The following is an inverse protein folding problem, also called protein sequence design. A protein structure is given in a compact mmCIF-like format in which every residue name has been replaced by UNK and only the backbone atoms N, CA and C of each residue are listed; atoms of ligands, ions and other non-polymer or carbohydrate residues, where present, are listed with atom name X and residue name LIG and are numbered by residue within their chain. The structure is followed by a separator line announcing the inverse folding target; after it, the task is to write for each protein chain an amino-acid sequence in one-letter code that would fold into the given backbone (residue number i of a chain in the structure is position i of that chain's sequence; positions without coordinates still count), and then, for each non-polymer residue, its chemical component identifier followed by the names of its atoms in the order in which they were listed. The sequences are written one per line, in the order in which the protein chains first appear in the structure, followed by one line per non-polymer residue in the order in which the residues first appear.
data_IF_452335209519
#
_entry.id   IF_452335209519
#
_cell.length_a   1.000
_cell.length_b   1.000
_cell.length_c   1.000
_cell.angle_alpha   90.00
_cell.angle_beta   90.00
_cell.angle_gamma   90.00
#
_symmetry.space_group_name_H-M   'P 1'
#
loop_
_entity.id
_entity.type
_entity.pdbx_description
1 polymer ?
#
# COMPACT_ATOMS: atom_id res chain seq x y z
N UNK A 1 11.20 -18.69 4.24
CA UNK A 1 11.30 -17.31 3.50
C UNK A 1 11.81 -16.33 4.60
N UNK A 2 13.41 -15.55 5.13
CA UNK A 2 13.41 -14.42 6.12
C UNK A 2 13.07 -13.06 5.20
N UNK A 3 12.71 -12.34 6.45
CA UNK A 3 12.58 -10.89 5.57
C UNK A 3 13.31 -10.74 4.82
N UNK A 4 14.44 -10.98 5.26
CA UNK A 4 16.22 -10.36 4.67
C UNK A 4 16.43 -11.42 3.24
N UNK A 5 15.65 -12.35 2.83
CA UNK A 5 15.83 -12.57 2.01
C UNK A 5 15.18 -12.13 0.75
N UNK A 6 14.17 -11.21 0.62
CA UNK A 6 13.71 -10.70 -0.33
C UNK A 6 14.70 -9.46 -0.96
N UNK A 7 14.57 -9.95 -2.73
CA UNK A 7 14.93 -9.27 -3.74
C UNK A 7 14.83 -8.29 -3.56
N UNK A 8 16.14 -7.08 -3.20
CA UNK A 8 15.70 -5.67 -3.15
C UNK A 8 16.49 -4.75 -4.34
N UNK A 9 15.54 -5.25 -5.75
CA UNK A 9 15.84 -4.64 -6.78
C UNK A 9 15.98 -3.21 -6.80
N UNK A 10 16.96 -1.94 -8.00
CA UNK A 10 17.90 -0.61 -7.68
C UNK A 10 16.17 -0.07 -7.90
N UNK A 11 15.51 -0.31 -9.06
CA UNK A 11 14.04 0.22 -9.04
C UNK A 11 13.44 0.29 -7.85
N UNK A 12 13.47 0.06 -6.97
CA UNK A 12 12.13 -0.50 -6.15
C UNK A 12 12.19 1.21 -5.30
N UNK A 13 13.14 1.51 -4.67
CA UNK A 13 13.04 3.05 -4.02
C UNK A 13 12.55 4.03 -4.69
N UNK A 14 13.05 4.16 -6.07
CA UNK A 14 12.33 5.57 -6.73
C UNK A 14 11.40 5.23 -7.60
N UNK A 15 10.79 3.92 -7.75
CA UNK A 15 9.24 3.73 -7.95
C UNK A 15 8.16 3.88 -7.39
N UNK A 16 8.17 3.66 -5.73
CA UNK A 16 7.18 3.82 -5.15
C UNK A 16 7.19 5.23 -4.32
N UNK A 17 6.19 5.97 -4.10
CA UNK A 17 6.05 7.22 -3.45
C UNK A 17 4.75 7.01 -2.36
N UNK A 18 4.94 6.86 -1.24
CA UNK A 18 4.29 7.10 -0.06
C UNK A 18 3.43 8.19 0.17
N UNK A 19 2.40 8.48 -0.13
CA UNK A 19 1.50 9.58 0.36
C UNK A 19 0.64 9.65 1.24
N UNK A 20 0.16 10.58 2.78
CA UNK A 20 -0.64 10.84 3.56
C UNK A 20 -2.02 11.44 2.76
N UNK A 21 -3.02 10.36 2.66
CA UNK A 21 -4.46 10.85 2.62
C UNK A 21 -5.27 11.07 3.91
N UNK A 22 -4.15 11.41 5.26
CA UNK A 22 -4.83 12.10 6.35
C UNK A 22 -4.79 10.91 7.43
N UNK A 23 -5.38 10.87 8.45
CA UNK A 23 -6.27 10.48 9.53
C UNK A 23 -7.46 9.32 9.61
N UNK A 24 -7.55 8.36 9.32
CA UNK A 24 -8.96 7.30 9.19
C UNK A 24 -10.13 7.84 10.50
N UNK A 25 -11.58 7.92 9.99
CA UNK A 25 -12.13 8.23 11.03
C UNK A 25 -12.64 7.46 11.66
N UNK A 26 -12.05 6.20 11.32
CA UNK A 26 -12.38 5.02 12.94
C UNK A 26 -10.57 4.15 13.08
N UNK A 27 -10.51 4.22 14.15
CA UNK A 27 -9.43 2.95 14.49
C UNK A 27 -9.09 2.03 13.90
N UNK A 28 -7.98 1.54 13.59
CA UNK A 28 -7.94 0.15 12.98
C UNK A 28 -8.29 -1.31 13.75
N UNK A 29 -8.50 -0.94 14.96
CA UNK A 29 -9.34 -1.97 15.73
C UNK A 29 -10.76 -2.42 15.36
N UNK A 30 -11.73 -0.83 15.11
CA UNK A 30 -13.10 -0.94 14.50
C UNK A 30 -13.15 -1.80 13.10
N UNK A 31 -12.36 -1.31 11.73
CA UNK A 31 -11.42 -1.49 10.88
C UNK A 31 -11.84 -2.93 11.49
N UNK A 32 -10.92 -3.70 11.34
CA UNK A 32 -10.74 -5.31 11.94
C UNK A 32 -11.93 -6.21 11.99
N UNK A 33 -12.38 -5.70 13.00
CA UNK A 33 -13.62 -5.93 13.85
C UNK A 33 -14.70 -5.76 12.73
N UNK A 34 -14.85 -4.93 11.37
CA UNK A 34 -15.67 -5.21 10.70
C UNK A 34 -15.47 -6.28 9.38
N UNK A 35 -13.92 -6.35 9.56
CA UNK A 35 -13.68 -7.72 8.69
C UNK A 35 -13.53 -8.85 8.95
N UNK A 36 -13.70 -8.88 9.94
CA UNK A 36 -14.25 -10.09 10.75
C UNK A 36 -15.64 -10.34 10.59
N UNK A 37 -16.48 -9.36 11.18
CA UNK A 37 -18.07 -10.02 10.62
C UNK A 37 -18.52 -10.09 9.23
N UNK A 38 -17.83 -9.46 8.51
CA UNK A 38 -18.16 -9.70 7.21
C UNK A 38 -17.60 -11.27 7.14
N UNK A 39 -16.42 -11.90 7.50
CA UNK A 39 -15.98 -13.28 7.51
C UNK A 39 -17.10 -14.33 8.29
N UNK A 40 -17.65 -13.62 8.86
CA UNK A 40 -18.54 -14.82 9.83
C UNK A 40 -19.94 -14.68 8.90
N UNK A 41 -20.17 -13.63 9.06
CA UNK A 41 -21.41 -13.46 7.25
C UNK A 41 -21.47 -13.79 6.36
N UNK A 42 -20.65 -13.70 5.64
CA UNK A 42 -20.11 -14.14 4.22
C UNK A 42 -18.70 -15.03 4.02
N UNK A 43 -18.37 -16.15 4.01
CA UNK A 43 -17.11 -16.54 4.85
C UNK A 43 -16.79 -17.11 3.70
N UNK A 44 -17.34 -17.69 2.50
CA UNK A 44 -16.23 -18.25 1.54
C UNK A 44 -16.50 -17.01 0.51
N UNK A 45 -17.00 -16.01 0.65
CA UNK A 45 -16.93 -14.69 -0.56
C UNK A 45 -15.61 -13.72 0.44
N UNK A 46 -15.75 -14.15 1.51
CA UNK A 46 -14.42 -12.94 1.89
C UNK A 46 -12.94 -13.84 1.99
N UNK A 47 -13.21 -15.49 1.98
CA UNK A 47 -12.13 -15.90 1.92
C UNK A 47 -11.54 -15.76 0.40
N UNK A 48 -12.65 -15.90 -0.42
CA UNK A 48 -11.91 -15.81 -1.61
C UNK A 48 -11.67 -14.20 -1.95
N UNK A 49 -11.63 -12.86 -1.31
CA UNK A 49 -11.42 -11.92 -1.13
C UNK A 49 -9.68 -12.04 -0.67
N UNK A 50 -9.72 -12.75 0.34
CA UNK A 50 -7.69 -12.65 1.01
C UNK A 50 -7.22 -13.74 0.01
N UNK A 51 -7.47 -15.00 -0.53
CA UNK A 51 -6.96 -15.36 -1.26
C UNK A 51 -6.26 -14.23 -2.54
N UNK A 52 -6.84 -13.71 -2.97
CA UNK A 52 -6.24 -12.57 -4.29
C UNK A 52 -5.91 -11.63 -3.51
N UNK A 53 -6.19 -11.12 -2.29
CA UNK A 53 -4.91 -10.29 -1.43
C UNK A 53 -3.37 -11.53 -1.66
N UNK A 54 -3.55 -12.63 -1.32
CA UNK A 54 -2.33 -13.51 -0.96
C UNK A 54 -2.14 -13.27 -2.46
N UNK A 55 -2.41 -13.73 -3.74
CA UNK A 55 -1.77 -13.71 -4.96
C UNK A 55 -1.34 -12.87 -5.61
N UNK A 56 -1.74 -11.42 -5.03
CA UNK A 56 -1.13 -9.97 -5.19
C UNK A 56 -0.15 -9.63 -4.45
N UNK A 57 0.20 -10.41 -3.40
CA UNK A 57 1.44 -10.41 -2.46
C UNK A 57 2.55 -11.58 -3.01
N UNK A 58 2.09 -12.93 -3.68
CA UNK A 58 3.15 -13.54 -4.44
C UNK A 58 3.31 -12.92 -5.33
N UNK A 59 2.69 -12.01 -6.49
CA UNK A 59 2.75 -11.41 -7.58
C UNK A 59 3.59 -10.39 -7.59
N UNK A 60 3.65 -9.70 -6.49
CA UNK A 60 4.65 -8.56 -6.47
C UNK A 60 5.96 -8.82 -5.76
N UNK A 61 6.09 -9.96 -4.90
CA UNK A 61 7.48 -10.83 -4.57
C UNK A 61 7.70 -11.32 -5.83
N UNK A 62 7.12 -12.31 -6.58
CA UNK A 62 7.79 -12.43 -8.06
C UNK A 62 8.42 -11.06 -9.14
N UNK A 63 7.50 -9.72 -8.76
CA UNK A 63 7.92 -9.04 -9.08
C UNK A 63 9.50 -8.43 -8.69
N UNK A 64 9.23 -8.51 -7.62
CA UNK A 64 10.81 -8.06 -7.01
C UNK A 64 12.19 -8.79 -7.34
N UNK A 65 12.01 -9.96 -7.64
CA UNK A 65 12.82 -10.83 -8.42
C UNK A 65 13.33 -10.61 -9.71
N UNK A 66 12.31 -11.17 -10.97
CA UNK A 66 12.33 -11.24 -11.98
C UNK A 66 11.76 -10.67 -13.15
N UNK A 67 10.18 -9.68 -12.34
CA UNK A 67 9.12 -9.15 -13.11
C UNK A 67 9.55 -7.71 -12.78
N UNK A 68 9.64 -7.15 -12.45
CA UNK A 68 10.10 -5.49 -12.56
C UNK A 68 9.26 -4.66 -11.80
N UNK A 69 9.26 -3.52 -12.52
CA UNK A 69 8.24 -2.52 -12.13
C UNK A 69 6.70 -2.71 -12.47
N UNK A 70 6.42 -3.30 -14.02
CA UNK A 70 5.06 -3.17 -14.44
C UNK A 70 4.84 -4.49 -13.57
N UNK A 71 5.12 -5.54 -13.14
CA UNK A 71 4.11 -6.26 -12.62
C UNK A 71 4.15 -6.07 -11.36
N UNK A 72 5.14 -5.52 -10.61
CA UNK A 72 4.93 -5.13 -9.09
C UNK A 72 3.53 -3.78 -9.41
N UNK A 73 3.46 -3.00 -10.55
CA UNK A 73 2.64 -2.41 -10.35
C UNK A 73 0.81 -3.31 -10.91
N UNK A 74 1.14 -3.96 -11.76
CA UNK A 74 -0.19 -4.95 -11.80
C UNK A 74 -0.34 -5.46 -10.75
N UNK A 75 0.11 -6.01 -9.45
CA UNK A 75 0.32 -6.74 -8.63
C UNK A 75 -0.49 -5.51 -7.30
N UNK A 76 0.14 -4.44 -7.27
CA UNK A 76 -0.87 -3.20 -6.77
C UNK A 76 -1.83 -3.31 -7.01
N UNK A 77 -2.18 -3.04 -8.04
CA UNK A 77 -3.59 -2.53 -8.43
C UNK A 77 -4.74 -3.65 -8.36
N UNK A 78 -3.72 -5.23 -8.46
CA UNK A 78 -4.68 -6.67 -8.17
C UNK A 78 -5.59 -6.06 -6.63
N UNK A 79 -4.00 -5.80 -5.70
CA UNK A 79 -4.26 -6.26 -3.79
C UNK A 79 -5.15 -4.62 -3.44
N UNK A 80 -5.53 -3.63 -4.54
CA UNK A 80 -6.34 -2.91 -4.18
C UNK A 80 -7.59 -3.06 -4.71
N UNK A 81 -8.14 -4.09 -5.66
CA UNK A 81 -9.61 -4.11 -6.03
C UNK A 81 -10.05 -5.45 -4.99
N UNK A 82 -9.18 -6.01 -4.62
CA UNK A 82 -9.38 -6.87 -3.69
C UNK A 82 -9.86 -6.05 -2.21
N UNK A 83 -8.82 -5.08 -1.49
CA UNK A 83 -9.29 -4.20 -0.77
C UNK A 83 -10.99 -3.38 -0.50
N UNK A 84 -10.87 -2.97 -1.64
CA UNK A 84 -12.39 -2.41 -2.09
C UNK A 84 -12.88 -3.42 -1.92
N UNK A 85 -12.90 -4.24 -2.46
CA UNK A 85 -14.28 -5.51 -2.19
C UNK A 85 -14.06 -6.12 -0.52
N UNK A 86 -12.91 -5.99 0.06
CA UNK A 86 -12.98 -6.20 1.24
C UNK A 86 -13.88 -5.09 2.33
N UNK A 87 -14.04 -4.45 1.70
CA UNK A 87 -14.69 -2.84 2.10
C UNK A 87 -13.92 -1.85 3.27
N UNK A 88 -12.40 -1.98 2.88
CA UNK A 88 -11.17 -1.17 3.84
C UNK A 88 -11.44 0.19 3.18
N UNK A 89 -11.60 0.07 2.05
CA UNK A 89 -11.18 1.36 1.24
C UNK A 89 -12.31 2.50 0.79
N UNK A 90 -12.33 3.77 1.47
CA UNK A 90 -13.41 4.58 1.47
C UNK A 90 -14.00 4.52 -0.27
N UNK A 91 -15.16 4.99 -0.54
CA UNK A 91 -15.30 5.81 -1.69
C UNK A 91 -14.40 6.98 -2.55
N UNK A 92 -14.38 7.74 -0.99
CA UNK A 92 -13.49 8.97 -2.07
C UNK A 92 -11.86 8.55 -2.15
N UNK A 93 -11.39 7.88 -1.20
CA UNK A 93 -10.43 7.24 -1.66
C UNK A 93 -9.60 6.34 -2.85
N UNK A 94 -10.74 5.17 -2.83
CA UNK A 94 -11.23 4.97 -4.00
C UNK A 94 -10.91 5.35 -5.79
N UNK A 95 -11.62 6.80 -5.17
CA UNK A 95 -11.68 7.65 -6.42
C UNK A 95 -10.27 8.76 -6.56
N UNK A 96 -9.64 8.33 -4.82
CA UNK A 96 -8.25 9.09 -5.86
C UNK A 96 -7.63 8.20 -6.14
N UNK A 97 -7.53 6.97 -5.85
CA UNK A 97 -6.92 6.17 -6.47
C UNK A 97 -6.72 6.00 -7.77
N UNK A 98 -8.52 6.01 -8.23
CA UNK A 98 -8.32 5.81 -9.67
C UNK A 98 -8.14 7.22 -10.56
N UNK A 99 -8.07 8.21 -10.22
CA UNK A 99 -7.11 9.03 -10.88
C UNK A 99 -5.84 8.81 -10.85
N UNK A 100 -4.74 8.06 -9.67
CA UNK A 100 -3.73 7.52 -10.35
C UNK A 100 -3.60 6.47 -11.06
N UNK A 101 -4.65 5.71 -11.52
CA UNK A 101 -4.41 4.83 -12.61
C UNK A 101 -4.87 5.40 -13.87
N UNK A 102 -5.66 6.62 -13.79
CA UNK A 102 -6.34 7.13 -14.82
C UNK A 102 -4.97 7.93 -15.48
N UNK A 103 -3.95 8.17 -14.96
CA UNK A 103 -2.36 8.71 -14.95
C UNK A 103 -1.41 7.66 -15.66
N UNK A 104 -1.79 6.70 -15.48
CA UNK A 104 -1.25 5.64 -15.46
C UNK A 104 0.27 5.05 -14.87
N UNK A 105 -0.54 5.19 -13.47
CA UNK A 105 0.27 5.07 -12.51
C UNK A 105 -1.12 3.60 -11.64
N UNK A 106 -0.81 3.18 -10.33
CA UNK A 106 -1.35 2.84 -9.27
C UNK A 106 -1.07 3.18 -8.24
N UNK A 107 -2.14 2.75 -7.11
CA UNK A 107 -2.26 2.94 -6.14
C UNK A 107 -2.53 2.00 -4.97
N UNK A 108 -2.58 1.88 -3.73
CA UNK A 108 -3.56 1.02 -2.72
C UNK A 108 -3.10 2.02 -1.05
N UNK A 109 -4.00 1.65 -0.46
CA UNK A 109 -3.94 1.89 0.89
C UNK A 109 -3.14 1.31 1.43
N UNK A 110 -2.51 1.87 2.58
CA UNK A 110 -0.92 0.84 3.31
C UNK A 110 -1.78 1.24 4.49
N UNK A 111 -1.75 -0.42 5.29
CA UNK A 111 -2.87 -0.73 6.57
C UNK A 111 -4.13 -1.23 6.59
N UNK A 112 -4.88 -0.83 7.84
CA UNK A 112 -5.97 -1.41 8.13
C UNK A 112 -7.02 -1.08 6.74
N UNK A 113 -6.71 0.62 6.70
CA UNK A 113 -7.76 0.83 5.60
C UNK A 113 -8.97 2.16 6.62
N UNK A 114 -10.27 2.46 5.74
CA UNK A 114 -11.21 3.25 6.98
C UNK A 114 -12.60 2.49 5.91
N UNK A 115 -13.52 2.17 6.69
CA UNK A 115 -14.93 2.19 6.48
C UNK A 115 -15.64 3.13 5.57
N UNK A 116 -15.14 4.24 6.10
CA UNK A 116 -15.80 5.17 5.16
C UNK A 116 -15.20 7.16 5.37
N UNK A 117 -15.32 7.66 4.91
CA UNK A 117 -14.78 9.09 5.07
C UNK A 117 -14.08 9.46 3.82
N UNK A 118 -12.70 10.26 3.68
CA UNK A 118 -12.56 10.96 3.28
C UNK A 118 -10.26 10.25 3.05
N UNK A 119 -10.48 9.83 3.79
CA UNK A 119 -9.20 9.42 4.41
C UNK A 119 -9.01 7.90 4.55
N UNK A 120 -7.73 7.61 4.35
CA UNK A 120 -7.43 6.21 4.81
C UNK A 120 -5.79 5.83 5.49
N UNK A 121 -5.23 6.97 5.94
CA UNK A 121 -4.05 6.74 5.96
C UNK A 121 -2.97 7.26 5.05
N UNK A 122 -1.49 6.23 5.24
CA UNK A 122 -0.53 5.97 3.80
C UNK A 122 -1.16 5.33 2.38
N UNK A 123 -1.10 6.06 2.00
CA UNK A 123 -0.77 5.60 0.08
C UNK A 123 0.28 4.89 -0.24
N UNK A 124 0.40 3.75 -0.61
CA UNK A 124 1.35 3.19 -1.38
C UNK A 124 1.36 3.20 -2.86
N UNK A 125 2.22 4.17 -3.92
CA UNK A 125 1.75 4.71 -5.35
C UNK A 125 2.88 4.17 -6.07
N UNK A 126 2.83 3.99 -7.00
CA UNK A 126 4.04 3.31 -8.23
C UNK A 126 3.19 4.91 -9.50
N UNK A 127 3.83 5.88 -9.55
CA UNK A 127 2.99 6.94 -10.08
C UNK A 127 3.98 6.95 -12.12
N UNK A 128 4.63 5.98 -12.45
CA UNK A 128 5.17 5.69 -14.01
C UNK A 128 5.76 6.61 -14.22
N UNK A 129 6.49 7.24 -13.64
CA UNK A 129 7.40 8.14 -13.35
C UNK A 129 7.20 9.61 -13.64
N UNK A 130 5.85 10.02 -13.56
CA UNK A 130 5.24 11.33 -13.22
C UNK A 130 5.45 11.48 -12.06
N UNK A 131 5.99 13.15 -11.60
CA UNK A 131 5.38 14.25 -10.47
C UNK A 131 4.46 13.28 -9.66
N UNK A 132 4.24 13.80 -8.44
CA UNK A 132 3.08 13.38 -7.91
C UNK A 132 2.13 14.70 -8.13
N UNK A 133 2.36 16.09 -7.80
CA UNK A 133 1.92 17.01 -7.81
C UNK A 133 1.37 17.51 -9.06
N UNK A 134 1.53 16.26 -9.94
CA UNK A 134 0.57 16.25 -11.73
C UNK A 134 -0.82 15.47 -11.83
N UNK A 135 -0.77 14.49 -10.68
CA UNK A 135 -1.98 13.19 -10.80
C UNK A 135 -3.06 14.45 -9.85
N UNK A 136 -4.19 14.49 -10.49
CA UNK A 136 -5.31 14.76 -10.06
C UNK A 136 -6.03 13.96 -9.41
N UNK A 137 -6.11 14.60 -7.73
CA UNK A 137 -6.65 13.69 -6.17
C UNK A 137 -5.66 13.22 -5.57
N UNK A 138 -4.44 13.30 -6.11
CA UNK A 138 -3.21 13.44 -5.18
C UNK A 138 -2.62 14.26 -5.02
N UNK A 139 -2.61 15.15 -5.77
CA UNK A 139 -1.46 16.07 -6.35
C UNK A 139 -1.52 17.39 -4.62
N UNK A 140 -2.85 17.15 -4.09
CA UNK A 140 -2.94 17.74 -2.35
C UNK A 140 -2.38 17.22 -0.87
N UNK A 141 -1.91 15.86 -1.59
CA UNK A 141 -1.21 14.92 -0.32
C UNK A 141 -0.04 15.15 -0.23
N UNK A 142 0.55 15.28 1.08
CA UNK A 142 2.07 15.20 1.67
C UNK A 142 2.41 13.90 1.43
N UNK A 143 4.01 13.78 0.90
CA UNK A 143 4.27 12.93 0.95
C UNK A 143 5.48 12.35 2.30
N UNK A 144 5.24 11.38 2.73
CA UNK A 144 5.82 10.48 3.81
C UNK A 144 7.15 10.08 3.56
N UNK A 145 7.69 11.13 4.35
CA UNK A 145 9.40 10.65 4.56
C UNK A 145 9.92 9.48 4.81
N UNK A 146 9.19 8.69 4.15
CA UNK A 146 9.89 7.09 3.99
C UNK A 146 10.75 6.25 3.29
N UNK A 147 11.61 5.23 3.30
CA UNK A 147 12.28 4.84 2.71
C UNK A 147 11.41 3.64 2.44
N UNK A 148 11.49 2.50 1.21
CA UNK A 148 10.62 1.33 1.13
C UNK A 148 12.48 0.24 1.41
N UNK A 149 12.34 -0.50 1.66
CA UNK A 149 13.41 -1.28 1.74
C UNK A 149 14.69 -1.31 2.37
N UNK A 150 14.39 -0.60 3.41
CA UNK A 150 15.31 -0.16 4.72
C UNK A 150 15.47 -1.48 5.48
N UNK A 151 17.10 -1.29 5.63
CA UNK A 151 16.98 -2.27 6.97
C UNK A 151 16.61 -1.95 8.15
N UNK A 152 16.13 -3.41 8.44
CA UNK A 152 15.65 -3.61 9.97
C UNK A 152 16.13 -3.10 11.50
N UNK A 153 15.56 -3.09 12.61
CA UNK A 153 16.04 -3.01 13.62
C UNK A 153 17.93 -3.36 13.50
N UNK A 154 18.41 -2.11 14.40
CA UNK A 154 19.71 -2.46 14.32
C UNK A 154 20.26 -1.63 15.74
N UNK A 155 21.39 -1.83 16.48
CA UNK A 155 21.52 -1.66 17.45
C UNK A 155 22.74 -0.86 17.65
N UNK A 156 22.74 0.82 17.75
CA UNK A 156 23.92 1.47 17.48
C UNK A 156 24.22 1.79 18.95
N UNK A 157 25.63 1.95 19.04
CA UNK A 157 26.28 2.57 20.14
C UNK A 157 26.83 3.99 20.19
N UNK A 158 26.63 4.94 20.80
CA UNK A 158 27.13 5.98 20.79
C UNK A 158 28.79 6.17 21.52
N UNK A 159 29.72 6.37 20.32
CA UNK A 159 30.50 6.41 20.44
C UNK A 159 30.85 8.12 21.18
N UNK A 160 31.19 8.19 23.03
CA UNK A 160 31.59 9.25 22.75
C UNK A 160 32.78 9.50 22.85
N UNK A 161 32.76 10.89 21.51
CA UNK A 161 34.45 11.88 21.22
C UNK A 161 34.14 12.03 22.25
N UNK A 162 35.47 11.59 23.22
CA UNK A 162 36.07 12.42 24.45
C UNK A 162 36.99 13.47 24.04
N UNK A 163 36.44 14.39 24.02
CA UNK A 163 37.49 15.70 24.18
C UNK A 163 38.57 15.89 25.07
#
# INVERSE_FOLDING_TARGET
MRFDDLPRPEWLPNAIRILDSGTPGQTTGAVVTAVRRRYEEEPERTAAVFDRIGAAVESFRAALGDGGPRDAAAAIADGHRALVELGVVPPAVARRIASVEAAGGTAKISGAGALEGESAGALICMLAGRPEETVDGISDLEPVNAAIGADGLRFESRTADRL
#
